data_IF_787556756078
#
_entry.id   IF_787556756078
#
_cell.length_a   1.000
_cell.length_b   1.000
_cell.length_c   1.000
_cell.angle_alpha   90.00
_cell.angle_beta   90.00
_cell.angle_gamma   90.00
#
_symmetry.space_group_name_H-M   'P 1'
#
loop_
_entity.id
_entity.type
_entity.pdbx_description
1 polymer ?
#
# COMPACT_ATOMS: atom_id res chain seq x y z
N UNK A 1 -25.15 -14.32 12.39
CA UNK A 1 -23.90 -14.17 11.39
C UNK A 1 -22.79 -13.36 11.13
N UNK A 2 -21.74 -13.71 11.44
CA UNK A 2 -20.94 -12.36 11.40
C UNK A 2 -20.55 -11.73 10.21
N UNK A 3 -19.92 -10.93 10.43
CA UNK A 3 -19.28 -10.09 9.03
C UNK A 3 -18.18 -11.08 8.60
N UNK A 4 -18.25 -11.76 7.17
CA UNK A 4 -17.20 -12.39 7.01
C UNK A 4 -15.90 -11.45 7.03
N UNK A 5 -14.64 -12.06 7.07
CA UNK A 5 -12.80 -11.85 7.07
C UNK A 5 -12.68 -11.50 5.46
N UNK A 6 -11.49 -10.70 5.78
CA UNK A 6 -11.04 -10.53 4.34
C UNK A 6 -10.63 -11.76 3.39
N UNK A 7 -9.97 -12.66 4.40
CA UNK A 7 -9.67 -14.34 3.85
C UNK A 7 -11.01 -14.87 2.98
N UNK A 8 -11.95 -14.56 3.99
CA UNK A 8 -13.51 -16.05 3.59
C UNK A 8 -13.69 -14.64 2.21
N UNK A 9 -13.55 -13.49 2.29
CA UNK A 9 -14.07 -12.72 1.15
C UNK A 9 -13.23 -13.01 -0.32
N UNK A 10 -11.91 -13.21 -0.36
CA UNK A 10 -10.74 -13.75 -1.01
C UNK A 10 -11.05 -15.30 -1.80
N UNK A 11 -11.26 -15.75 -0.91
CA UNK A 11 -11.26 -17.47 -1.34
C UNK A 11 -12.93 -17.60 -1.70
N UNK A 12 -13.53 -16.89 -1.35
CA UNK A 12 -14.90 -16.58 -2.31
C UNK A 12 -14.91 -16.23 -3.50
N UNK A 13 -14.42 -15.08 -3.87
CA UNK A 13 -14.29 -14.41 -4.50
C UNK A 13 -13.09 -15.47 -5.59
N UNK A 14 -12.27 -15.98 -5.17
CA UNK A 14 -11.03 -16.96 -6.07
C UNK A 14 -12.09 -18.09 -6.76
N UNK A 15 -13.18 -18.48 -5.82
CA UNK A 15 -13.89 -19.49 -5.90
C UNK A 15 -15.54 -18.98 -7.42
N UNK A 16 -15.41 -17.72 -7.56
CA UNK A 16 -16.22 -17.57 -8.79
C UNK A 16 -17.31 -16.14 -7.96
N UNK A 17 -17.15 -16.39 -6.85
CA UNK A 17 -18.52 -15.72 -5.62
C UNK A 17 -18.12 -13.85 -6.45
N UNK A 18 -18.87 -13.49 -7.31
CA UNK A 18 -18.83 -11.74 -7.41
C UNK A 18 -19.32 -10.92 -6.33
N UNK A 19 -20.00 -11.36 -5.30
CA UNK A 19 -20.39 -10.08 -4.07
C UNK A 19 -19.41 -10.28 -3.19
N UNK A 20 -18.77 -11.33 -2.72
CA UNK A 20 -17.18 -11.96 -1.81
C UNK A 20 -16.36 -10.83 -2.71
N UNK A 21 -15.67 -10.66 -3.89
CA UNK A 21 -15.14 -9.37 -4.37
C UNK A 21 -15.97 -7.73 -4.32
N UNK A 22 -16.87 -7.75 -4.41
CA UNK A 22 -17.38 -6.58 -4.76
C UNK A 22 -17.28 -6.09 -3.48
N UNK A 23 -17.48 -6.85 -2.19
CA UNK A 23 -17.20 -6.03 -0.59
C UNK A 23 -15.86 -5.98 -0.06
N UNK A 24 -15.28 -6.86 -0.62
CA UNK A 24 -13.64 -7.01 -0.29
C UNK A 24 -12.96 -5.27 -1.02
N UNK A 25 -13.43 -5.50 -2.25
CA UNK A 25 -13.12 -4.36 -2.98
C UNK A 25 -13.68 -2.78 -2.31
N UNK A 26 -14.97 -3.12 -1.96
CA UNK A 26 -15.24 -2.30 -1.09
C UNK A 26 -14.72 -1.45 -0.02
N UNK A 27 -14.68 -1.99 0.86
CA UNK A 27 -13.58 -2.32 2.20
C UNK A 27 -12.28 -1.48 1.89
N UNK A 28 -11.24 -1.80 0.72
CA UNK A 28 -10.40 -1.55 0.77
C UNK A 28 -9.87 -0.42 -0.12
N UNK A 29 -11.15 -0.33 -0.97
CA UNK A 29 -10.47 0.77 -2.12
C UNK A 29 -10.05 2.11 -2.01
N UNK A 30 -10.70 3.01 -0.59
CA UNK A 30 -10.17 3.92 -0.48
C UNK A 30 -8.82 3.78 -0.26
N UNK A 31 -8.09 2.91 0.96
CA UNK A 31 -7.06 2.88 1.11
C UNK A 31 -5.88 2.98 0.41
N UNK A 32 -6.45 2.07 -0.76
CA UNK A 32 -5.30 1.41 -1.85
C UNK A 32 -5.15 3.19 -2.81
N UNK A 33 -6.67 3.29 -3.30
CA UNK A 33 -6.67 4.65 -4.10
C UNK A 33 -5.58 5.66 -3.31
N UNK A 34 -5.81 6.08 -2.01
CA UNK A 34 -4.85 7.01 -1.33
C UNK A 34 -3.34 6.78 -1.62
N UNK A 35 -3.15 5.08 -1.35
CA UNK A 35 -1.63 4.99 -1.42
C UNK A 35 -1.49 5.19 -2.71
N UNK A 36 -1.43 5.31 -4.19
CA UNK A 36 -1.40 5.61 -5.73
C UNK A 36 -1.51 7.13 -5.69
N UNK A 37 -2.43 7.43 -5.15
CA UNK A 37 -2.88 9.41 -5.46
C UNK A 37 -1.10 10.02 -4.57
N UNK A 38 -1.11 9.51 -3.56
CA UNK A 38 0.12 9.62 -3.11
C UNK A 38 1.32 9.84 -3.61
N UNK A 39 1.25 9.18 -4.84
CA UNK A 39 2.67 8.88 -5.54
C UNK A 39 2.42 8.60 -7.03
N UNK A 40 1.56 8.96 -7.84
CA UNK A 40 1.21 9.19 -9.00
C UNK A 40 -0.34 9.81 -9.44
N UNK A 41 0.34 10.88 -10.18
CA UNK A 41 -0.67 12.02 -11.27
C UNK A 41 -1.66 10.94 -11.97
N UNK A 42 -1.30 9.82 -12.88
CA UNK A 42 -1.81 9.01 -13.74
C UNK A 42 -2.14 7.81 -13.23
N UNK A 43 -3.04 6.97 -13.81
CA UNK A 43 -3.21 5.72 -14.21
C UNK A 43 -3.65 4.73 -12.77
N UNK A 44 -3.98 5.69 -12.03
CA UNK A 44 -4.57 5.12 -10.41
C UNK A 44 -5.80 3.93 -10.55
N UNK A 45 -6.43 4.43 -11.38
CA UNK A 45 -7.19 3.41 -11.50
C UNK A 45 -6.87 1.71 -11.96
N UNK A 46 -5.83 2.21 -13.10
CA UNK A 46 -5.23 1.08 -13.56
C UNK A 46 -4.53 -0.03 -12.85
N UNK A 47 -3.79 0.77 -11.95
CA UNK A 47 -2.87 0.28 -10.73
C UNK A 47 -3.42 -0.44 -9.75
N UNK A 48 -4.83 0.42 -9.59
CA UNK A 48 -6.18 -0.37 -8.24
C UNK A 48 -6.65 -1.49 -8.67
N UNK A 49 -7.05 -1.40 -9.98
CA UNK A 49 -7.49 -2.65 -10.76
C UNK A 49 -6.35 -3.77 -10.83
N UNK A 50 -4.67 -3.32 -11.12
CA UNK A 50 -3.82 -4.81 -11.64
C UNK A 50 -3.92 -4.93 -9.91
N UNK A 51 -3.60 -4.19 -8.75
CA UNK A 51 -3.77 -4.30 -7.23
C UNK A 51 -4.47 -5.91 -6.92
N UNK A 52 -5.77 -4.88 -7.28
CA UNK A 52 -6.61 -6.91 -6.49
C UNK A 52 -6.71 -8.02 -7.20
N UNK A 53 -6.57 -7.64 -9.21
CA UNK A 53 -5.82 -9.15 -9.63
C UNK A 53 -4.79 -9.61 -9.02
N UNK A 54 -3.55 -8.98 -8.63
CA UNK A 54 -2.47 -9.47 -8.46
C UNK A 54 -2.99 -10.33 -6.96
N UNK A 55 -3.58 -9.73 -6.23
CA UNK A 55 -3.97 -10.48 -4.51
C UNK A 55 -4.49 -11.91 -5.19
N UNK A 56 -5.61 -11.13 -6.07
CA UNK A 56 -6.42 -13.00 -6.91
C UNK A 56 -5.68 -14.07 -7.31
N UNK A 57 -4.47 -13.33 -8.23
CA UNK A 57 -3.43 -14.38 -8.13
C UNK A 57 -2.99 -14.71 -7.27
N UNK A 58 -2.26 -14.60 -6.41
CA UNK A 58 -1.34 -14.03 -5.34
C UNK A 58 -1.91 -14.69 -4.24
N UNK A 59 -3.18 -15.12 -3.98
CA UNK A 59 -3.80 -15.39 -2.91
C UNK A 59 -3.35 -16.94 -2.03
N UNK A 60 -2.67 -17.53 -2.71
CA UNK A 60 -2.14 -19.00 -2.43
C UNK A 60 -0.97 -18.42 -1.74
N UNK A 61 -0.46 -17.78 -1.75
CA UNK A 61 0.88 -16.98 -0.51
C UNK A 61 0.31 -16.27 0.41
N UNK A 62 -0.87 -16.04 0.49
CA UNK A 62 -1.19 -15.19 1.85
C UNK A 62 -2.17 -16.42 2.34
N UNK A 63 -1.44 -17.22 3.70
CA UNK A 63 -1.30 -18.02 4.36
C UNK A 63 -2.50 -17.64 5.84
N UNK A 64 -3.23 -17.04 5.54
CA UNK A 64 -3.84 -16.17 7.22
C UNK A 64 -2.72 -15.70 7.73
N UNK A 65 -1.91 -16.19 7.66
CA UNK A 65 -0.88 -15.13 8.77
C UNK A 65 -0.65 -13.71 8.53
N UNK A 66 -1.36 -13.17 9.07
CA UNK A 66 -1.10 -11.81 8.76
C UNK A 66 -2.20 -10.90 8.52
N UNK A 67 -2.40 -9.54 8.57
CA UNK A 67 -3.81 -9.17 7.85
C UNK A 67 -3.87 -9.06 6.31
N UNK A 68 -4.69 -9.16 5.96
CA UNK A 68 -5.21 -8.65 4.11
C UNK A 68 -4.66 -7.67 3.26
N UNK A 69 -4.53 -6.49 4.62
CA UNK A 69 -4.30 -5.18 4.06
C UNK A 69 -2.77 -5.42 4.21
N UNK A 70 -2.22 -5.90 5.07
CA UNK A 70 -0.21 -6.12 4.67
C UNK A 70 -0.31 -6.51 3.27
N UNK A 71 -0.84 -7.85 2.75
CA UNK A 71 -0.93 -8.44 1.69
C UNK A 71 -1.09 -7.74 0.25
N UNK A 72 -2.30 -6.64 0.83
CA UNK A 72 -2.67 -5.55 -0.37
C UNK A 72 -1.71 -4.66 -0.58
N UNK A 73 -1.36 -3.97 0.18
CA UNK A 73 -0.24 -3.16 0.02
C UNK A 73 1.09 -3.87 0.04
N UNK A 74 1.48 -5.02 0.33
CA UNK A 74 2.52 -5.42 -0.80
C UNK A 74 2.73 -6.11 -2.37
N UNK A 75 1.25 -6.34 -2.45
CA UNK A 75 0.68 -6.84 -4.16
C UNK A 75 1.27 -5.29 -4.64
N UNK A 76 0.56 -3.87 -3.94
CA UNK A 76 -0.01 -2.48 -5.00
C UNK A 76 1.54 -2.04 -4.59
N UNK A 77 2.56 -2.46 -3.73
CA UNK A 77 3.84 -1.76 -3.96
C UNK A 77 4.90 -2.51 -5.22
N UNK A 78 4.19 -3.84 -5.33
CA UNK A 78 4.93 -4.64 -6.34
C UNK A 78 4.62 -4.20 -7.62
N UNK A 79 2.91 -3.55 -7.82
CA UNK A 79 2.41 -3.02 -9.33
C UNK A 79 3.16 -1.62 -9.52
N UNK A 80 3.08 -0.72 -8.25
CA UNK A 80 3.69 0.53 -8.98
C UNK A 80 5.07 0.70 -9.17
N UNK A 81 5.81 -0.08 -8.58
CA UNK A 81 7.87 -0.74 -8.75
C UNK A 81 7.35 -0.91 -10.21
N UNK A 82 6.47 -1.80 -10.59
CA UNK A 82 6.64 -2.03 -11.86
C UNK A 82 6.13 -1.41 -13.00
N UNK A 83 4.99 -0.16 -12.94
CA UNK A 83 4.60 0.92 -13.69
C UNK A 83 5.74 1.87 -13.89
N UNK A 84 6.72 1.97 -12.27
CA UNK A 84 7.53 2.85 -12.71
C UNK A 84 8.72 2.32 -13.85
N UNK A 85 9.05 1.75 -13.63
CA UNK A 85 10.06 0.68 -14.16
C UNK A 85 9.51 1.09 -15.53
N UNK A 86 8.55 0.28 -16.18
CA UNK A 86 8.03 0.61 -17.39
C UNK A 86 8.12 1.91 -18.08
N UNK A 87 7.66 3.03 -16.99
CA UNK A 87 7.72 4.18 -17.56
C UNK A 87 9.04 5.23 -17.94
N UNK A 88 9.68 4.31 -16.93
CA UNK A 88 11.02 4.95 -16.84
C UNK A 88 11.97 4.25 -17.76
N UNK A 89 11.97 3.34 -18.87
CA UNK A 89 12.71 2.86 -19.73
C UNK A 89 14.18 3.42 -20.28
N UNK A 90 14.36 4.81 -19.55
CA UNK A 90 15.33 5.29 -20.17
C UNK A 90 16.90 5.31 -19.76
N UNK A 91 18.30 5.26 -20.25
CA UNK A 91 19.19 4.37 -19.37
C UNK A 91 19.88 5.38 -18.05
N UNK A 92 19.13 6.80 -17.85
CA UNK A 92 19.57 7.38 -16.71
C UNK A 92 18.37 7.66 -15.71
N UNK A 93 17.30 6.94 -15.44
CA UNK A 93 16.30 7.24 -14.66
C UNK A 93 16.37 6.23 -13.86
N UNK A 94 16.72 5.88 -12.76
CA UNK A 94 16.41 5.80 -11.07
C UNK A 94 17.07 4.85 -10.60
N UNK A 95 18.23 4.82 -9.84
CA UNK A 95 18.04 4.83 -8.27
C UNK A 95 16.73 5.08 -7.35
N UNK A 96 15.99 4.13 -7.89
CA UNK A 96 14.48 3.94 -7.08
C UNK A 96 14.78 3.32 -5.41
N UNK A 97 16.29 3.46 -5.72
CA UNK A 97 16.67 2.41 -4.29
C UNK A 97 17.15 4.51 -3.06
N UNK A 98 17.25 5.51 -4.03
CA UNK A 98 17.88 6.56 -3.50
C UNK A 98 16.47 8.06 -3.29
N UNK A 99 15.52 7.68 -3.93
CA UNK A 99 14.69 8.85 -4.72
C UNK A 99 13.77 8.78 -3.13
N UNK A 100 13.62 9.63 -2.38
CA UNK A 100 13.00 9.78 -1.54
C UNK A 100 11.91 10.53 -1.37
N UNK A 101 10.68 10.60 -1.04
CA UNK A 101 9.08 10.80 -1.10
C UNK A 101 9.39 12.13 -0.96
N UNK A 102 10.17 13.00 -0.01
CA UNK A 102 10.53 14.02 0.17
C UNK A 102 10.64 14.57 -1.42
N UNK A 103 11.35 14.43 -1.91
CA UNK A 103 12.15 14.92 -3.42
C UNK A 103 10.98 14.90 -4.56
N UNK A 104 9.99 14.07 -4.31
CA UNK A 104 8.53 14.25 -5.44
C UNK A 104 7.60 15.42 -5.18
N UNK A 105 8.23 16.17 -4.26
CA UNK A 105 7.05 17.40 -3.94
C UNK A 105 5.61 17.26 -3.78
N UNK A 106 6.09 17.30 -2.03
CA UNK A 106 4.88 17.47 -1.02
C UNK A 106 5.10 18.76 -0.07
N UNK A 107 4.80 19.42 -0.42
CA UNK A 107 4.15 20.97 0.51
C UNK A 107 2.57 21.09 1.22
N UNK A 108 2.38 21.95 1.70
CA UNK A 108 1.92 21.00 3.23
C UNK A 108 0.68 22.08 3.85
N UNK A 109 -0.32 22.17 3.17
CA UNK A 109 -1.50 23.61 4.11
C UNK A 109 -2.55 22.84 4.06
N UNK A 110 -3.15 21.58 4.62
CA UNK A 110 -4.59 21.25 4.78
C UNK A 110 -5.06 20.76 5.89
N UNK A 111 -3.84 20.07 6.64
CA UNK A 111 -4.40 18.90 7.86
C UNK A 111 -3.72 19.50 8.90
N UNK A 112 -4.07 20.82 9.55
CA UNK A 112 -2.48 22.10 10.22
C UNK A 112 -2.84 21.57 11.62
N UNK A 113 -3.83 20.65 12.32
CA UNK A 113 -4.08 20.65 13.88
C UNK A 113 -3.29 19.71 14.65
N UNK A 114 -3.65 18.78 14.36
CA UNK A 114 -3.31 17.38 15.11
C UNK A 114 -1.87 17.05 14.67
N UNK A 115 -2.23 17.06 13.03
CA UNK A 115 -1.03 16.61 12.48
C UNK A 115 0.04 16.95 12.69
N UNK A 116 0.42 18.14 13.18
CA UNK A 116 1.48 18.21 12.92
C UNK A 116 2.79 17.96 14.09
N UNK A 117 2.50 17.51 14.91
CA UNK A 117 2.75 16.68 16.03
C UNK A 117 3.23 15.21 16.04
N UNK A 118 2.28 15.00 15.24
CA UNK A 118 2.00 13.43 14.16
C UNK A 118 3.15 13.43 13.20
N UNK A 119 3.21 14.53 12.39
CA UNK A 119 4.50 14.74 11.19
C UNK A 119 5.48 15.29 11.88
N UNK A 120 6.29 15.84 12.93
CA UNK A 120 6.89 15.76 13.76
C UNK A 120 7.61 14.89 14.11
N UNK A 121 6.62 13.95 15.10
CA UNK A 121 7.08 12.47 15.14
C UNK A 121 7.22 11.41 14.36
N UNK A 122 6.99 11.47 13.05
CA UNK A 122 6.99 10.38 11.77
C UNK A 122 8.14 10.68 10.84
N UNK A 123 8.41 12.85 10.99
CA UNK A 123 9.31 13.07 9.92
C UNK A 123 10.68 12.90 10.70
N UNK A 124 10.87 12.36 12.27
CA UNK A 124 11.68 12.23 13.01
C UNK A 124 12.03 10.99 13.12
N UNK A 125 11.07 10.11 12.99
CA UNK A 125 11.02 8.27 12.46
C UNK A 125 11.74 7.82 11.63
N UNK A 126 11.30 8.63 10.30
CA UNK A 126 11.99 8.35 8.83
C UNK A 126 13.70 8.82 8.67
N UNK A 127 13.76 9.44 9.50
CA UNK A 127 15.40 9.34 9.60
C UNK A 127 16.25 9.11 10.58
N UNK A 128 15.14 8.14 11.15
CA UNK A 128 15.67 6.77 11.94
C UNK A 128 16.33 5.76 11.14
N UNK A 129 17.22 5.13 10.69
CA UNK A 129 18.24 4.33 9.87
C UNK A 129 17.00 2.69 10.45
N UNK A 130 17.02 2.37 8.83
CA UNK A 130 15.55 1.03 8.85
C UNK A 130 15.45 -0.25 10.35
N UNK A 131 17.06 -0.40 10.47
CA UNK A 131 17.47 -1.53 11.64
C UNK A 131 16.92 -0.90 13.21
N UNK A 132 17.39 0.75 12.70
CA UNK A 132 17.09 1.07 14.60
C UNK A 132 15.46 1.55 14.74
N UNK A 133 14.27 1.32 13.33
CA UNK A 133 13.23 1.72 13.63
C UNK A 133 12.20 0.50 14.03
N UNK A 134 12.92 -1.12 13.48
CA UNK A 134 12.76 -2.00 13.96
C UNK A 134 12.33 -2.48 15.10
N UNK A 135 13.69 -2.01 15.86
CA UNK A 135 14.00 -1.96 17.65
C UNK A 135 12.51 -1.53 18.27
N UNK A 136 12.95 -0.21 17.22
CA UNK A 136 11.47 0.55 18.15
C UNK A 136 9.81 -0.07 18.04
N UNK A 137 9.45 -0.62 16.76
CA UNK A 137 8.44 -1.50 16.45
C UNK A 137 8.64 -2.50 17.44
N UNK A 138 9.16 -3.26 17.32
CA UNK A 138 9.21 -4.40 18.47
C UNK A 138 9.45 -4.32 20.07
N UNK A 139 9.69 -3.03 20.58
CA UNK A 139 9.60 -2.91 22.13
C UNK A 139 8.71 -2.03 22.30
N UNK A 140 7.75 -1.38 21.53
CA UNK A 140 6.53 -0.18 21.96
C UNK A 140 5.27 -0.99 21.49
N UNK A 141 5.36 -1.92 20.60
CA UNK A 141 3.80 -2.60 19.78
C UNK A 141 3.90 -4.45 20.33
N UNK A 142 4.68 -4.52 22.18
CA UNK A 142 3.50 -5.67 22.60
C UNK A 142 2.58 -5.21 23.12
#
# INVERSE_FOLDING_TARGET
>A
MGDPTDGELLEGWAAGDREAGERLFARHFEAVARFFHNKIDRDQEDLIQRTFLGCLEGRAAFRGEGSFRAFLFGVARNVLGKHLRERYREPSALELAHVSVAELGASPSQLVAEDQRQQLMLTALRRIPLDHQTVLELHYWE
#
